data_IF_120069321148
#
_entry.id   IF_120069321148
#
_cell.length_a   1.000
_cell.length_b   1.000
_cell.length_c   1.000
_cell.angle_alpha   90.00
_cell.angle_beta   90.00
_cell.angle_gamma   90.00
#
_symmetry.space_group_name_H-M   'P 1'
#
loop_
_entity.id
_entity.type
_entity.pdbx_description
1 polymer ?
#
# COMPACT_ATOMS: atom_id res chain seq x y z
N UNK A 1 -7.95 4.62 -12.78
CA UNK A 1 -7.05 4.07 -11.72
C UNK A 1 -7.02 4.97 -10.09
N UNK A 2 -6.56 6.09 -10.63
CA UNK A 2 -7.06 7.35 -9.46
C UNK A 2 -7.55 7.95 -8.85
N UNK A 3 -8.65 7.53 -10.02
CA UNK A 3 -9.81 7.85 -9.07
C UNK A 3 -10.39 7.26 -8.49
N UNK A 4 -10.42 5.56 -8.63
CA UNK A 4 -10.59 4.32 -7.79
C UNK A 4 -10.10 4.83 -6.58
N UNK A 5 -9.25 4.99 -6.28
CA UNK A 5 -8.25 4.82 -5.17
C UNK A 5 -9.29 5.77 -4.17
N UNK A 6 -9.11 7.03 -4.60
CA UNK A 6 -10.10 8.36 -3.71
C UNK A 6 -11.65 7.41 -3.52
N UNK A 7 -12.02 7.24 -4.55
CA UNK A 7 -13.45 6.49 -4.70
C UNK A 7 -13.65 5.61 -3.21
N UNK A 8 -12.60 5.07 -3.15
CA UNK A 8 -12.55 3.95 -1.85
C UNK A 8 -12.34 4.20 -0.58
N UNK A 9 -11.89 5.64 -0.39
CA UNK A 9 -11.51 6.05 0.71
C UNK A 9 -12.94 6.95 1.17
N UNK A 10 -13.31 7.50 -0.03
CA UNK A 10 -14.59 8.20 0.60
C UNK A 10 -15.46 7.03 1.45
N UNK A 11 -15.86 5.71 0.23
CA UNK A 11 -16.77 4.52 0.62
C UNK A 11 -16.35 3.75 2.05
N UNK A 12 -14.93 4.28 2.80
CA UNK A 12 -14.36 3.35 3.54
C UNK A 12 -15.46 3.82 4.52
N UNK A 13 -15.48 2.68 5.97
CA UNK A 13 -16.28 2.93 7.14
C UNK A 13 -15.83 4.38 7.53
N UNK A 14 -16.11 4.44 9.01
CA UNK A 14 -15.76 5.81 9.89
C UNK A 14 -14.86 5.01 10.56
N UNK A 15 -14.46 4.42 10.65
CA UNK A 15 -13.29 3.71 11.58
C UNK A 15 -11.62 4.27 10.77
N UNK A 16 -12.13 3.72 9.54
CA UNK A 16 -10.86 3.06 8.40
C UNK A 16 -10.51 4.99 8.07
N UNK A 17 -11.34 5.54 7.92
CA UNK A 17 -11.43 7.02 7.35
C UNK A 17 -10.94 7.95 8.72
N UNK A 18 -11.49 7.82 9.45
CA UNK A 18 -10.81 8.26 10.59
C UNK A 18 -9.33 7.58 10.69
N UNK A 19 -8.90 6.61 10.37
CA UNK A 19 -7.51 6.59 10.44
C UNK A 19 -6.33 7.24 9.20
N UNK A 20 -7.66 7.21 8.31
CA UNK A 20 -6.41 7.71 7.22
C UNK A 20 -6.62 9.30 7.33
N UNK A 21 -7.32 9.91 7.92
CA UNK A 21 -7.85 11.45 7.88
C UNK A 21 -6.87 11.67 9.13
N UNK A 22 -6.24 10.68 9.95
CA UNK A 22 -5.48 11.41 10.99
C UNK A 22 -3.69 11.37 10.69
N UNK A 23 -3.78 10.69 9.25
CA UNK A 23 -2.15 10.38 8.54
C UNK A 23 -1.51 11.80 8.36
N UNK A 24 -0.26 12.22 8.51
CA UNK A 24 0.35 13.50 8.06
C UNK A 24 1.27 12.98 6.50
N UNK A 25 0.83 11.69 6.20
CA UNK A 25 0.88 11.47 4.71
C UNK A 25 0.18 11.65 3.64
N UNK A 26 0.13 11.96 2.38
CA UNK A 26 -0.81 12.06 1.14
C UNK A 26 -1.01 10.67 0.67
N UNK A 27 -1.77 10.16 0.38
CA UNK A 27 -2.15 9.32 -0.48
C UNK A 27 -0.89 8.96 -1.37
N UNK A 28 -0.05 7.44 -1.74
CA UNK A 28 0.88 6.89 -2.66
C UNK A 28 0.08 6.46 -3.56
N UNK A 29 -0.38 7.03 -4.37
CA UNK A 29 -1.42 7.04 -5.67
C UNK A 29 -0.34 6.45 -6.81
N UNK A 30 -0.52 5.03 -6.85
CA UNK A 30 0.21 4.90 -8.24
C UNK A 30 0.06 5.36 -9.56
N UNK A 31 -0.72 6.41 -9.74
CA UNK A 31 -0.91 6.85 -10.86
C UNK A 31 -0.84 8.09 -11.18
N UNK A 32 -0.42 9.10 -9.26
CA UNK A 32 -0.29 10.00 -9.37
C UNK A 32 0.58 10.85 -10.75
N UNK A 33 1.72 10.42 -10.61
CA UNK A 33 2.94 10.49 -11.93
C UNK A 33 2.72 10.16 -13.11
N UNK A 34 1.07 9.43 -13.60
CA UNK A 34 0.58 9.18 -14.98
C UNK A 34 -0.87 10.52 -15.14
N UNK A 35 -1.14 11.17 -13.93
CA UNK A 35 -2.01 12.05 -14.80
C UNK A 35 -1.43 12.68 -15.30
N UNK A 36 -0.22 13.54 -15.33
CA UNK A 36 0.61 14.48 -16.16
C UNK A 36 0.45 13.83 -17.81
N UNK A 37 0.59 12.68 -17.82
CA UNK A 37 0.80 12.21 -19.18
C UNK A 37 -0.26 12.12 -20.09
N UNK A 38 -1.43 11.65 -19.37
CA UNK A 38 -3.01 11.89 -19.74
C UNK A 38 -3.77 12.95 -19.59
N UNK A 39 -2.99 14.48 -19.61
CA UNK A 39 -2.67 15.54 -19.95
C UNK A 39 -2.64 16.39 -21.28
N UNK A 40 -1.62 15.28 -21.21
CA UNK A 40 -0.61 15.49 -22.57
C UNK A 40 -1.48 15.53 -23.88
N UNK A 41 -1.30 16.45 -24.91
CA UNK A 41 -1.60 15.83 -26.31
C UNK A 41 -0.79 14.96 -27.43
N UNK A 42 0.52 15.04 -26.67
CA UNK A 42 2.15 14.44 -26.93
C UNK A 42 1.43 12.68 -27.66
N UNK A 43 1.87 12.76 -28.82
CA UNK A 43 1.99 10.85 -28.76
C UNK A 43 3.38 9.98 -28.27
N UNK A 44 2.49 9.63 -27.44
CA UNK A 44 3.44 8.17 -26.66
C UNK A 44 3.61 7.02 -27.61
N UNK A 45 4.56 6.39 -27.47
CA UNK A 45 4.64 5.19 -27.25
C UNK A 45 4.69 4.06 -26.37
N UNK A 46 3.43 2.96 -26.56
CA UNK A 46 3.34 2.10 -25.25
C UNK A 46 3.95 0.91 -25.40
N UNK A 47 5.09 0.62 -24.43
CA UNK A 47 5.74 -0.73 -24.68
C UNK A 47 5.47 -1.26 -23.64
N UNK A 48 4.78 -3.23 -24.11
CA UNK A 48 5.14 -3.89 -23.15
C UNK A 48 5.81 -5.11 -22.82
N UNK A 49 6.19 -4.95 -21.60
CA UNK A 49 7.13 -6.19 -21.16
C UNK A 49 6.78 -7.13 -20.73
N UNK A 50 7.30 -8.19 -21.40
CA UNK A 50 6.82 -9.80 -21.19
C UNK A 50 7.90 -10.24 -20.36
N UNK A 51 7.73 -10.57 -18.85
CA UNK A 51 8.19 -10.52 -18.02
C UNK A 51 8.62 -12.61 -18.42
N UNK A 52 10.42 -12.63 -18.41
CA UNK A 52 10.79 -13.64 -18.60
C UNK A 52 11.54 -14.50 -16.68
N UNK A 53 11.56 -13.66 -16.16
CA UNK A 53 12.10 -13.61 -14.89
C UNK A 53 11.46 -12.55 -14.01
N UNK A 54 11.42 -12.85 -12.38
CA UNK A 54 11.31 -11.65 -11.64
C UNK A 54 11.79 -12.57 -10.32
N UNK A 55 12.81 -11.55 -9.64
CA UNK A 55 13.03 -11.81 -8.37
C UNK A 55 12.35 -10.86 -7.19
N UNK A 56 12.36 -11.61 -6.29
CA UNK A 56 11.76 -10.53 -5.26
C UNK A 56 12.87 -10.33 -3.92
N UNK A 57 13.65 -9.68 -3.85
CA UNK A 57 14.30 -9.42 -2.94
C UNK A 57 13.44 -8.42 -1.26
N UNK A 58 13.79 -9.23 -0.32
CA UNK A 58 12.95 -9.27 0.88
C UNK A 58 13.33 -8.00 1.89
N UNK A 59 13.03 -7.27 2.82
CA UNK A 59 13.71 -6.44 3.40
C UNK A 59 15.18 -7.04 4.56
N UNK A 60 14.98 -8.62 4.71
CA UNK A 60 16.21 -9.10 5.45
C UNK A 60 17.55 -9.36 4.31
N UNK A 61 17.57 -8.74 3.29
CA UNK A 61 18.08 -9.03 1.87
C UNK A 61 18.39 -10.49 1.39
N UNK A 62 17.07 -11.30 1.58
CA UNK A 62 17.08 -12.58 0.93
C UNK A 62 16.23 -12.75 -0.31
N UNK A 63 17.00 -13.16 -1.88
CA UNK A 63 16.64 -13.30 -2.77
C UNK A 63 15.69 -14.66 -3.46
N UNK A 64 14.53 -14.34 -3.74
CA UNK A 64 13.39 -14.87 -3.67
C UNK A 64 13.01 -15.25 -5.31
N UNK A 65 13.35 -16.23 -5.96
CA UNK A 65 12.99 -16.46 -7.22
C UNK A 65 11.39 -16.68 -7.72
N UNK A 66 10.79 -15.86 -8.42
CA UNK A 66 9.40 -16.06 -8.19
C UNK A 66 9.34 -16.63 -9.68
N UNK A 67 7.87 -17.59 -9.86
CA UNK A 67 7.59 -18.14 -11.09
C UNK A 67 6.72 -17.11 -11.60
N UNK A 68 7.15 -16.72 -13.20
CA UNK A 68 7.00 -15.89 -14.27
C UNK A 68 4.90 -16.78 -13.96
N UNK A 69 4.37 -17.62 -13.96
CA UNK A 69 3.42 -17.56 -14.24
C UNK A 69 2.45 -17.49 -13.07
N UNK A 70 3.19 -17.33 -11.74
CA UNK A 70 2.55 -16.69 -10.79
C UNK A 70 2.41 -15.32 -10.83
N UNK A 71 3.21 -14.41 -11.21
CA UNK A 71 3.22 -12.85 -11.83
C UNK A 71 1.96 -12.63 -12.76
N UNK A 72 1.17 -13.79 -13.62
CA UNK A 72 -0.03 -12.77 -14.34
C UNK A 72 -0.82 -13.13 -13.27
N UNK A 73 -1.23 -14.15 -12.47
CA UNK A 73 -2.34 -14.52 -12.04
C UNK A 73 -2.33 -14.14 -10.92
N UNK A 74 -1.38 -13.74 -9.98
CA UNK A 74 -1.23 -13.02 -8.36
C UNK A 74 -2.09 -11.48 -8.67
N UNK A 75 -2.93 -11.46 -7.32
CA UNK A 75 -3.19 -10.29 -7.26
C UNK A 75 -2.64 -9.33 -6.82
N UNK A 76 -2.32 -8.35 -7.02
CA UNK A 76 -2.27 -6.88 -6.19
C UNK A 76 -2.78 -6.78 -4.66
N UNK A 77 -1.99 -6.56 -3.68
CA UNK A 77 -2.54 -6.32 -2.58
C UNK A 77 -3.49 -4.98 -2.59
N UNK A 78 -4.69 -4.98 -2.72
CA UNK A 78 -5.73 -3.70 -2.29
C UNK A 78 -5.32 -2.77 -0.98
N UNK A 79 -4.34 -2.93 0.02
CA UNK A 79 -4.23 -2.28 1.32
C UNK A 79 -3.11 -1.53 1.00
N UNK A 80 -2.40 -1.92 -0.12
CA UNK A 80 -0.62 -1.66 -0.30
C UNK A 80 -0.49 0.18 -0.88
N UNK A 81 -1.52 0.48 -1.66
CA UNK A 81 -1.36 1.90 -2.17
C UNK A 81 -1.85 2.95 -0.79
N UNK A 82 -2.44 2.55 0.47
CA UNK A 82 -3.14 2.82 1.68
C UNK A 82 -1.91 2.70 2.40
N UNK A 83 -1.18 1.92 2.74
CA UNK A 83 -0.02 1.31 4.15
C UNK A 83 0.88 2.30 4.72
N UNK A 84 1.37 3.45 3.89
CA UNK A 84 2.23 4.09 4.62
C UNK A 84 0.92 4.90 5.33
N UNK A 85 -0.15 5.51 5.10
CA UNK A 85 -0.72 6.31 5.30
C UNK A 85 -1.90 5.43 6.78
N UNK A 86 -1.82 4.17 6.24
CA UNK A 86 -2.59 3.45 7.62
C UNK A 86 -1.74 3.25 8.76
N UNK A 87 -0.58 2.95 8.28
CA UNK A 87 0.65 2.75 9.76
C UNK A 87 0.76 4.50 10.15
N UNK A 88 1.09 5.30 9.08
CA UNK A 88 0.59 6.60 10.17
C UNK A 88 0.18 6.84 10.61
N UNK A 89 -1.48 6.76 10.22
CA UNK A 89 -2.86 7.33 10.78
C UNK A 89 -3.12 6.57 12.18
N UNK A 90 -2.36 5.03 12.37
CA UNK A 90 -2.15 4.35 13.54
C UNK A 90 -1.36 5.04 13.78
N UNK A 91 -0.48 5.31 14.07
CA UNK A 91 0.58 5.91 14.98
C UNK A 91 0.26 7.38 15.58
N UNK A 92 -0.74 7.74 14.39
CA UNK A 92 -0.30 9.57 14.78
C UNK A 92 -1.62 9.50 16.28
N UNK A 93 -2.15 8.26 16.41
CA UNK A 93 -3.45 8.35 17.98
C UNK A 93 -2.64 8.16 18.66
N UNK A 94 -2.38 8.49 20.27
CA UNK A 94 -2.17 7.78 21.42
C UNK A 94 -2.91 6.71 21.97
N UNK A 95 -4.51 6.81 21.43
CA UNK A 95 -5.26 5.31 21.75
C UNK A 95 -5.44 4.84 21.02
N UNK A 96 -4.94 4.54 19.83
CA UNK A 96 -4.46 3.25 18.84
C UNK A 96 -3.11 2.80 19.45
N UNK A 97 -2.05 3.70 19.32
CA UNK A 97 -0.69 3.11 19.89
C UNK A 97 -0.70 2.42 21.11
N UNK A 98 -1.63 2.57 22.31
CA UNK A 98 -1.73 1.72 23.42
C UNK A 98 -2.56 0.28 23.02
N UNK A 99 -3.35 0.91 21.83
CA UNK A 99 -4.02 -0.60 21.66
C UNK A 99 -2.94 -1.17 20.78
N UNK A 100 -2.11 -1.06 20.18
CA UNK A 100 -1.02 -1.45 19.22
C UNK A 100 0.05 -1.98 19.94
N UNK A 101 -0.02 -2.00 20.83
CA UNK A 101 0.88 -2.17 22.45
C UNK A 101 0.29 -3.68 23.10
N UNK A 102 -0.92 -3.21 23.12
CA UNK A 102 -1.97 -4.66 24.14
C UNK A 102 -2.17 -5.99 22.44
N UNK A 103 -2.05 -5.09 21.46
CA UNK A 103 -2.23 -6.25 20.39
C UNK A 103 -0.69 -6.83 20.25
N UNK A 104 0.56 -6.48 20.46
CA UNK A 104 1.75 -7.48 20.92
C UNK A 104 1.70 -8.02 22.05
N UNK A 105 0.88 -7.76 23.06
CA UNK A 105 1.09 -8.64 23.86
C UNK A 105 0.06 -9.85 24.04
N UNK A 106 -1.12 -9.10 23.33
CA UNK A 106 -2.32 -10.46 22.94
C UNK A 106 -1.76 -11.48 22.05
N UNK A 107 -1.30 -11.06 21.14
CA UNK A 107 -1.10 -12.27 19.62
C UNK A 107 0.83 -12.48 19.17
N UNK A 108 1.34 -11.52 19.59
CA UNK A 108 2.93 -11.90 19.57
C UNK A 108 3.66 -12.24 20.81
N UNK A 109 3.30 -13.12 22.03
CA UNK A 109 3.38 -13.22 23.03
C UNK A 109 4.94 -12.27 23.37
N UNK A 110 5.08 -11.38 23.08
CA UNK A 110 6.28 -10.45 23.18
C UNK A 110 5.40 -9.57 24.86
N UNK A 111 6.49 -10.34 26.12
CA UNK A 111 6.20 -10.06 27.65
C UNK A 111 6.78 -8.41 27.42
N UNK A 112 6.20 -7.78 27.97
CA UNK A 112 6.89 -6.15 28.51
C UNK A 112 7.70 -7.01 29.77
N UNK A 113 8.93 -7.08 29.64
CA UNK A 113 10.02 -7.10 30.60
C UNK A 113 10.30 -5.64 31.33
#
# INVERSE_FOLDING_TARGET
MVMSEQKEIIESSYAVSGILSSSTFGNTSRSENLVELLDNDENYAVYKFNVSSCMFIDGNGGNHEVDPDDFGTAKPDKLSPFAAKLIDGINQSEIRRRALVVFCFAFLNENAK
#
